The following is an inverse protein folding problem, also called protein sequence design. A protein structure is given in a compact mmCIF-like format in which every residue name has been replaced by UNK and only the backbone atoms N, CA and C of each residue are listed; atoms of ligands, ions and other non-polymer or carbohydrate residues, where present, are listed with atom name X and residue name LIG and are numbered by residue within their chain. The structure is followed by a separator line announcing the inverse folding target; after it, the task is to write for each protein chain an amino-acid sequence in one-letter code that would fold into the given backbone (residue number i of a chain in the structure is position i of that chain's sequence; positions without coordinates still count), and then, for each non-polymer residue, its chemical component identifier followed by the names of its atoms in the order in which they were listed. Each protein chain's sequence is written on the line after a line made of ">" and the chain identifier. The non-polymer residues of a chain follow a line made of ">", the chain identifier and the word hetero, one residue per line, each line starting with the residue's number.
data_IF_159032903975
#
_entry.id   IF_159032903975
#
_cell.length_a   1.000
_cell.length_b   1.000
_cell.length_c   1.000
_cell.angle_alpha   90.00
_cell.angle_beta   90.00
_cell.angle_gamma   90.00
#
_symmetry.space_group_name_H-M   'P 1'
#
loop_
_entity.id
_entity.type
_entity.pdbx_description
1 polymer ?
#
# COMPACT_ATOMS: atom_id res chain seq x y z
N UNK A 1 14.44 8.03 23.60
CA UNK A 1 14.10 9.00 23.89
C UNK A 1 12.61 9.40 24.43
N UNK A 2 12.37 10.72 25.35
CA UNK A 2 11.29 10.96 25.62
C UNK A 2 10.01 11.90 24.83
N UNK A 3 9.26 11.32 24.20
CA UNK A 3 8.65 12.65 23.28
C UNK A 3 7.81 13.43 23.77
N UNK A 4 7.46 14.98 23.73
CA UNK A 4 6.28 15.83 24.20
C UNK A 4 4.98 15.83 23.74
N UNK A 5 4.01 15.76 24.18
CA UNK A 5 2.85 15.60 23.40
C UNK A 5 2.83 17.15 22.81
N UNK A 6 2.06 17.26 21.75
CA UNK A 6 2.54 18.20 20.96
C UNK A 6 0.88 19.57 21.16
N UNK A 7 -0.56 17.99 20.82
CA UNK A 7 -1.63 18.85 20.90
C UNK A 7 -2.57 18.47 22.38
N UNK A 8 -3.27 18.93 22.98
CA UNK A 8 -4.09 18.34 24.27
C UNK A 8 -5.13 17.87 23.70
N UNK A 9 -5.49 16.48 23.64
CA UNK A 9 -7.14 15.57 23.01
C UNK A 9 -7.17 14.19 23.80
N UNK A 10 -8.26 14.02 24.36
CA UNK A 10 -8.29 12.71 24.63
C UNK A 10 -8.20 11.39 23.78
N UNK A 11 -7.42 10.19 24.27
CA UNK A 11 -7.57 9.35 23.24
C UNK A 11 -8.32 8.02 23.98
N UNK A 12 -8.59 7.56 22.54
CA UNK A 12 -9.59 6.46 23.52
C UNK A 12 -8.86 5.11 23.14
N UNK A 13 -8.88 3.96 23.43
CA UNK A 13 -7.95 2.37 23.27
C UNK A 13 -8.08 2.29 21.57
N UNK A 14 -7.06 1.58 21.67
CA UNK A 14 -6.52 0.70 19.98
C UNK A 14 -6.46 2.02 19.04
N UNK A 15 -5.89 2.98 19.07
CA UNK A 15 -5.80 4.18 18.00
C UNK A 15 -4.68 3.95 17.70
N UNK A 16 -4.92 4.05 15.90
CA UNK A 16 -4.26 3.73 15.16
C UNK A 16 -2.41 4.82 15.07
N UNK A 17 -1.24 4.55 14.97
CA UNK A 17 -0.46 5.29 15.31
C UNK A 17 0.98 5.33 14.05
N UNK A 18 1.24 6.44 13.68
CA UNK A 18 1.45 6.95 12.10
C UNK A 18 3.38 7.44 12.45
N UNK A 19 4.23 7.00 11.39
CA UNK A 19 5.63 7.40 11.96
C UNK A 19 5.81 8.28 10.70
N UNK A 20 5.80 9.90 10.49
CA UNK A 20 5.89 10.35 9.40
C UNK A 20 7.80 10.33 9.13
N UNK A 21 8.36 10.07 8.03
CA UNK A 21 9.54 10.49 7.89
C UNK A 21 10.58 9.06 8.24
N UNK A 22 9.82 8.42 8.48
CA UNK A 22 10.06 6.84 9.01
C UNK A 22 9.60 5.56 7.94
N UNK A 23 10.77 4.72 7.58
CA UNK A 23 10.45 3.54 7.33
C UNK A 23 9.87 2.55 8.23
N UNK A 24 8.86 2.02 8.30
CA UNK A 24 8.24 1.27 9.54
C UNK A 24 9.04 -0.22 9.04
N UNK A 25 9.53 -0.54 9.38
CA UNK A 25 10.03 -1.93 9.83
C UNK A 25 9.04 -3.47 10.49
N UNK A 26 8.19 -3.45 9.81
CA UNK A 26 7.06 -4.07 9.67
C UNK A 26 7.28 -4.91 8.05
N UNK A 27 6.22 -6.57 7.88
CA UNK A 27 6.74 -6.74 6.79
C UNK A 27 5.22 -6.43 6.11
N UNK A 28 5.01 -6.40 4.74
CA UNK A 28 4.05 -5.94 3.90
C UNK A 28 3.21 -6.77 4.11
N UNK A 29 3.18 -8.15 4.27
CA UNK A 29 2.29 -9.28 4.94
C UNK A 29 2.35 -9.94 5.76
N UNK A 30 1.42 -10.26 6.58
CA UNK A 30 1.02 -10.70 7.69
C UNK A 30 0.97 -11.98 6.96
N UNK A 31 1.16 -13.24 8.37
CA UNK A 31 0.74 -14.54 8.68
C UNK A 31 -0.50 -14.66 8.09
N UNK A 32 -1.12 -14.19 8.04
CA UNK A 32 -2.54 -13.57 7.90
C UNK A 32 -3.25 -13.26 6.62
N UNK A 33 -2.80 -12.53 6.07
CA UNK A 33 -2.57 -11.65 4.89
C UNK A 33 -2.32 -13.12 3.49
N UNK A 34 -1.14 -13.30 4.34
CA UNK A 34 -0.48 -14.65 2.92
C UNK A 34 -1.47 -15.81 3.04
N UNK A 35 -2.38 -15.94 4.08
CA UNK A 35 -3.19 -17.11 4.15
C UNK A 35 -4.83 -16.71 3.51
N UNK A 36 -4.91 -15.30 3.56
CA UNK A 36 -5.88 -14.82 2.24
C UNK A 36 -5.37 -14.77 1.18
N UNK A 37 -4.29 -14.61 0.63
CA UNK A 37 -3.96 -14.50 -0.84
C UNK A 37 -3.44 -16.05 -1.22
N UNK A 38 -3.21 -16.94 -0.39
CA UNK A 38 -3.20 -18.05 -0.92
C UNK A 38 -4.72 -18.88 -1.02
N UNK A 39 -5.13 -19.26 0.31
CA UNK A 39 -6.58 -20.17 0.33
C UNK A 39 -7.68 -19.27 0.04
N UNK A 40 -7.68 -17.51 0.13
CA UNK A 40 -8.75 -17.23 -0.36
C UNK A 40 -8.92 -16.28 -1.94
N UNK A 41 -7.97 -15.42 -2.35
CA UNK A 41 -7.65 -15.02 -3.44
C UNK A 41 -7.39 -15.73 -4.91
N UNK A 42 -6.16 -16.76 -4.36
CA UNK A 42 -6.44 -17.73 -5.74
C UNK A 42 -7.11 -18.49 -5.49
N UNK A 43 -7.74 -19.52 -4.68
CA UNK A 43 -8.70 -20.32 -4.35
C UNK A 43 -10.22 -19.92 -5.27
N UNK A 44 -10.23 -18.76 -5.17
CA UNK A 44 -11.74 -17.89 -5.80
C UNK A 44 -11.46 -17.40 -6.94
N UNK A 45 -10.31 -17.25 -7.59
CA UNK A 45 -9.57 -16.64 -9.00
C UNK A 45 -10.39 -15.55 -8.53
N UNK A 46 -9.76 -14.06 -7.81
CA UNK A 46 -10.10 -12.84 -8.02
C UNK A 46 -9.18 -12.02 -8.92
N UNK A 47 -9.62 -11.34 -9.49
CA UNK A 47 -9.10 -10.42 -10.78
C UNK A 47 -7.70 -9.93 -10.18
N UNK A 48 -8.08 -9.27 -8.70
CA UNK A 48 -7.27 -7.87 -8.65
C UNK A 48 -7.08 -8.47 -6.97
N UNK A 49 -6.08 -8.17 -6.20
CA UNK A 49 -5.70 -7.90 -4.64
C UNK A 49 -5.16 -6.41 -4.71
N UNK A 50 -5.71 -5.76 -3.52
CA UNK A 50 -4.93 -4.49 -3.10
C UNK A 50 -4.81 -4.64 -2.06
N UNK A 51 -2.97 -4.44 -1.95
CA UNK A 51 -2.01 -4.56 -1.04
C UNK A 51 -1.99 -2.94 -0.38
N UNK A 52 -1.68 -3.69 0.99
CA UNK A 52 -1.98 -2.31 2.08
C UNK A 52 -0.49 -1.55 2.28
N UNK A 53 -0.73 -0.92 2.87
CA UNK A 53 1.30 -0.27 3.41
C UNK A 53 2.74 -0.92 2.67
N UNK A 54 2.34 -0.69 1.29
CA UNK A 54 3.88 -0.80 0.23
C UNK A 54 4.47 0.16 -0.05
N UNK A 55 5.99 -0.31 0.63
CA UNK A 55 6.64 0.77 0.83
C UNK A 55 7.55 0.89 -0.27
N UNK A 56 8.05 -0.60 -0.75
CA UNK A 56 9.21 -0.69 -1.99
C UNK A 56 8.87 -1.75 -3.08
N UNK A 57 9.42 -1.73 -3.88
CA UNK A 57 9.14 -2.87 -4.94
C UNK A 57 9.40 -4.31 -5.10
N UNK A 58 10.20 -4.09 -3.71
CA UNK A 58 10.93 -6.10 -2.87
C UNK A 58 9.59 -6.26 -2.78
N UNK A 59 8.50 -5.50 -1.71
CA UNK A 59 7.18 -5.47 -1.13
C UNK A 59 6.28 -6.16 -2.13
N UNK A 60 6.31 -5.44 -3.44
CA UNK A 60 5.75 -5.90 -4.88
C UNK A 60 6.02 -7.62 -5.17
N UNK A 61 7.31 -7.48 -5.14
CA UNK A 61 7.83 -8.71 -5.98
C UNK A 61 7.12 -9.86 -4.65
N UNK A 62 7.52 -9.76 -3.48
CA UNK A 62 7.06 -10.62 -2.54
C UNK A 62 6.16 -11.24 -2.30
N UNK A 63 4.44 -10.49 -2.78
CA UNK A 63 3.37 -10.26 -2.86
C UNK A 63 3.17 -11.17 -4.34
N UNK A 64 4.02 -10.84 -5.43
CA UNK A 64 3.64 -11.63 -6.47
C UNK A 64 4.24 -13.49 -6.32
N UNK A 65 5.33 -13.27 -5.71
CA UNK A 65 5.56 -14.53 -5.41
C UNK A 65 5.09 -15.74 -4.60
N UNK A 66 4.23 -14.82 -3.48
CA UNK A 66 3.00 -15.20 -2.48
C UNK A 66 2.27 -16.05 -3.21
N UNK A 67 1.46 -15.57 -4.05
CA UNK A 67 0.22 -15.40 -5.01
C UNK A 67 0.56 -16.51 -6.15
N UNK A 68 1.63 -16.49 -6.78
CA UNK A 68 2.41 -17.65 -8.23
C UNK A 68 2.66 -18.84 -7.24
N UNK A 69 3.13 -19.03 -5.97
CA UNK A 69 3.07 -20.11 -5.41
C UNK A 69 1.65 -20.95 -5.05
N UNK A 70 0.86 -20.22 -5.14
CA UNK A 70 -0.55 -21.01 -5.16
C UNK A 70 -1.70 -20.81 -6.36
N UNK A 71 -1.00 -20.82 -7.49
CA UNK A 71 -1.39 -20.42 -8.49
C UNK A 71 -2.31 -19.36 -9.33
N UNK A 72 -2.02 -18.30 -8.31
CA UNK A 72 -2.30 -16.81 -8.43
C UNK A 72 -1.91 -15.72 -9.43
N UNK A 73 -1.24 -16.58 -10.60
CA UNK A 73 -0.31 -16.33 -11.38
C UNK A 73 -1.22 -14.46 -12.51
N UNK A 74 -2.57 -15.10 -12.67
CA UNK A 74 -3.24 -14.14 -13.27
C UNK A 74 -4.22 -13.00 -12.43
N UNK A 75 -3.77 -13.08 -11.26
CA UNK A 75 -4.20 -11.31 -9.83
C UNK A 75 -3.44 -10.78 -10.25
N UNK A 76 -3.87 -9.71 -10.52
CA UNK A 76 -3.10 -8.25 -10.27
C UNK A 76 -3.03 -7.80 -9.27
N UNK A 77 -1.99 -7.08 -9.26
CA UNK A 77 -1.51 -6.37 -7.51
C UNK A 77 -1.77 -5.06 -8.14
N UNK A 78 -2.49 -4.05 -6.74
CA UNK A 78 -2.46 -3.02 -6.76
C UNK A 78 -2.32 -2.55 -5.63
N UNK A 79 -1.06 -1.75 -5.53
CA UNK A 79 -0.10 -1.34 -4.92
C UNK A 79 -0.47 0.12 -3.95
N UNK A 80 -1.66 0.11 -2.40
CA UNK A 80 -1.70 1.22 -1.57
C UNK A 80 -0.24 1.74 -1.69
N UNK A 81 -0.38 3.19 -2.19
CA UNK A 81 0.39 4.32 -1.26
C UNK A 81 -0.26 4.82 -0.40
N UNK A 82 0.22 4.30 0.66
CA UNK A 82 -0.18 5.11 2.07
C UNK A 82 0.88 5.88 3.15
N UNK A 83 2.12 5.88 2.92
CA UNK A 83 3.31 6.65 3.77
C UNK A 83 4.23 7.56 2.61
N UNK A 84 5.13 8.15 3.54
CA UNK A 84 6.54 8.96 2.80
C UNK A 84 7.21 7.54 2.19
N UNK A 85 7.49 6.50 2.94
CA UNK A 85 8.29 5.87 1.86
C UNK A 85 7.73 5.21 0.48
N UNK A 86 6.80 5.02 0.78
CA UNK A 86 5.81 4.40 -0.29
C UNK A 86 5.75 5.64 -1.63
N UNK A 87 5.90 6.81 -1.43
CA UNK A 87 5.99 7.55 -2.32
C UNK A 87 7.68 8.07 -3.04
N UNK A 88 8.39 7.87 -1.56
CA UNK A 88 10.18 7.92 -2.40
C UNK A 88 10.23 6.58 -3.44
N UNK A 89 9.67 5.70 -3.06
CA UNK A 89 10.25 4.29 -3.88
C UNK A 89 9.18 4.21 -4.58
N UNK A 90 7.78 5.05 -5.27
CA UNK A 90 6.80 5.01 -5.69
C UNK A 90 7.01 4.80 -7.64
N UNK A 91 8.15 4.66 -7.75
CA UNK A 91 8.99 4.22 -9.13
C UNK A 91 9.25 2.78 -9.59
N UNK A 92 9.99 2.16 -8.61
CA UNK A 92 10.36 1.21 -8.59
C UNK A 92 8.76 0.29 -7.95
N UNK A 93 7.75 0.58 -7.49
CA UNK A 93 6.58 0.11 -6.67
C UNK A 93 5.78 0.05 -8.09
N UNK A 94 5.84 1.46 -8.75
CA UNK A 94 4.96 1.30 -10.03
C UNK A 94 5.47 0.50 -11.61
N UNK A 95 6.48 0.43 -11.34
CA UNK A 95 7.06 -0.65 -12.29
C UNK A 95 7.07 -2.02 -12.36
N UNK A 96 6.54 -2.16 -11.00
CA UNK A 96 6.10 -3.93 -10.25
C UNK A 96 4.93 -3.91 -10.19
N UNK A 97 3.98 -3.26 -10.24
CA UNK A 97 2.37 -3.34 -9.62
C UNK A 97 1.76 -3.59 -10.65
N UNK A 98 0.79 -3.83 -10.98
CA UNK A 98 -0.45 -3.88 -12.33
C UNK A 98 -1.40 -2.60 -12.20
N UNK A 99 -1.10 -1.70 -10.54
CA UNK A 99 -2.18 -0.82 -10.55
C UNK A 99 -1.51 0.36 -9.39
N UNK A 100 -2.14 1.26 -9.14
CA UNK A 100 -2.14 1.97 -7.83
C UNK A 100 -3.30 2.35 -6.97
N UNK A 101 -3.19 2.23 -6.13
CA UNK A 101 -4.13 3.27 -5.42
C UNK A 101 -3.36 4.41 -4.32
N UNK A 102 -4.58 5.39 -4.34
CA UNK A 102 -4.23 6.57 -3.81
C UNK A 102 -4.72 6.75 -2.40
N UNK A 103 -3.99 6.32 -1.71
CA UNK A 103 -5.09 6.01 -0.48
C UNK A 103 -5.02 7.65 0.31
N UNK A 104 -5.76 8.62 0.54
CA UNK A 104 -6.16 9.90 0.41
C UNK A 104 -5.98 10.25 1.96
N UNK A 105 -6.90 9.29 2.43
CA UNK A 105 -6.74 9.75 4.22
C UNK A 105 -5.58 9.54 4.78
N UNK A 106 -4.62 8.30 4.49
CA UNK A 106 -3.59 8.00 4.62
C UNK A 106 -2.36 9.13 4.39
N UNK A 107 -2.18 9.00 2.98
CA UNK A 107 -2.27 9.92 2.17
C UNK A 107 -1.86 11.35 2.94
N UNK A 108 -2.83 12.48 3.19
CA UNK A 108 -3.14 13.73 4.03
C UNK A 108 -2.35 14.38 4.53
N UNK A 109 -2.14 13.05 5.71
CA UNK A 109 -1.25 13.63 6.80
C UNK A 109 0.13 13.53 6.41
N UNK A 110 0.63 13.53 5.68
CA UNK A 110 2.16 13.42 5.26
C UNK A 110 1.79 14.36 3.76
N UNK A 111 1.96 14.06 2.79
CA UNK A 111 2.32 15.29 1.26
C UNK A 111 0.99 15.64 -0.14
N UNK A 112 1.02 16.57 -0.41
CA UNK A 112 0.19 17.15 -1.94
C UNK A 112 0.57 16.12 -2.98
N UNK A 113 0.85 14.87 -3.05
CA UNK A 113 1.81 14.33 -4.00
C UNK A 113 0.57 13.38 -5.04
N UNK A 114 -0.98 13.53 -4.57
CA UNK A 114 -1.77 12.63 -5.74
C UNK A 114 -1.45 12.44 -7.41
N UNK A 115 -1.45 14.23 -8.04
CA UNK A 115 -1.81 14.40 -9.03
C UNK A 115 -0.49 14.01 -9.91
N UNK A 116 0.80 13.60 -8.96
CA UNK A 116 2.18 13.17 -9.11
C UNK A 116 2.15 11.85 -9.52
N UNK A 117 1.73 10.87 -8.90
CA UNK A 117 1.48 9.98 -8.88
C UNK A 117 -0.30 9.43 -9.60
N UNK A 118 -0.85 10.04 -10.35
CA UNK A 118 -1.71 9.53 -10.98
C UNK A 118 -1.44 9.78 -12.70
N UNK A 119 -0.70 10.95 -12.71
CA UNK A 119 0.31 11.41 -13.87
C UNK A 119 1.20 10.38 -14.49
N UNK A 120 1.85 9.66 -13.32
CA UNK A 120 2.86 8.44 -13.60
C UNK A 120 2.42 7.36 -13.78
N UNK A 121 1.48 7.00 -12.98
CA UNK A 121 0.67 5.71 -13.44
C UNK A 121 0.19 5.73 -15.34
N UNK A 122 -0.70 6.97 -15.77
CA UNK A 122 -1.20 6.95 -16.58
C UNK A 122 0.14 7.03 -17.40
N UNK A 123 1.66 7.46 -17.89
CA UNK A 123 2.49 7.47 -17.93
C UNK A 123 2.82 6.23 -18.35
N UNK A 124 3.06 5.56 -17.02
CA UNK A 124 3.30 3.95 -17.53
C UNK A 124 2.08 2.82 -17.79
N UNK A 125 0.95 3.58 -18.22
CA UNK A 125 -0.30 3.10 -19.03
C UNK A 125 -0.80 1.93 -18.00
N UNK A 126 -0.55 2.25 -16.67
CA UNK A 126 -1.00 1.34 -15.49
C UNK A 126 -1.97 2.55 -14.87
N UNK A 127 -3.53 1.09 -14.66
CA UNK A 127 -4.68 2.26 -13.59
C UNK A 127 -4.15 2.30 -12.44
N UNK A 128 -5.14 3.74 -12.10
CA UNK A 128 -4.49 4.56 -11.02
C UNK A 128 -5.84 4.83 -10.52
N UNK A 129 -6.27 4.28 -9.25
CA UNK A 129 -7.34 4.27 -8.16
C UNK A 129 -7.41 5.39 -7.57
N UNK A 130 -8.03 6.51 -7.21
CA UNK A 130 -7.96 7.35 -6.31
C UNK A 130 -9.16 7.31 -4.89
N UNK A 131 -8.37 6.54 -4.18
CA UNK A 131 -9.54 6.40 -2.64
C UNK A 131 -9.63 7.31 -1.38
N UNK A 132 -10.47 6.90 -0.95
CA UNK A 132 -10.73 7.37 0.20
C UNK A 132 -11.28 8.69 0.52
N UNK A 133 -12.06 9.38 1.14
CA UNK A 133 -12.83 10.98 1.13
C UNK A 133 -13.47 11.16 -0.28
N UNK A 134 -14.06 10.68 -0.47
CA UNK A 134 -14.58 10.65 -1.97
C UNK A 134 -15.62 11.96 -1.96
N UNK A 135 -16.64 11.59 -1.07
CA UNK A 135 -18.03 12.25 -0.63
C UNK A 135 -18.21 12.66 0.81
#
# INVERSE_FOLDING_TARGET
>A
PVRRCLCAKQLGPRKNVNLPGVKVDIPVLTPKDIEDLQQFCCRNKMDFVAASFVQTGDDVRFIRQVLDSAGGEAVKIISKIENESGLEHYDDILAESDGIMVARGDLAMEIPSEKLMITKANIAGKFVITATQML
#
